data_IF_350367031745
#
_entry.id   IF_350367031745
#
_cell.length_a   1.000
_cell.length_b   1.000
_cell.length_c   1.000
_cell.angle_alpha   90.00
_cell.angle_beta   90.00
_cell.angle_gamma   90.00
#
_symmetry.space_group_name_H-M   'P 1'
#
loop_
_entity.id
_entity.type
_entity.pdbx_description
1 polymer ?
#
# COMPACT_ATOMS: atom_id res chain seq x y z
N UNK A 1 -18.79 -8.13 4.68
CA UNK A 1 -20.31 -7.22 4.51
C UNK A 1 -20.68 -6.78 5.33
N UNK A 2 -21.43 -7.43 6.50
CA UNK A 2 -21.63 -6.63 7.41
C UNK A 2 -21.47 -5.29 7.55
N UNK A 3 -20.16 -4.87 8.85
CA UNK A 3 -19.61 -4.12 9.16
C UNK A 3 -19.54 -2.53 8.38
N UNK A 4 -18.95 -3.12 7.07
CA UNK A 4 -19.08 -1.99 5.79
C UNK A 4 -20.45 -1.49 5.47
N UNK A 5 -21.40 -2.07 5.63
CA UNK A 5 -22.67 -2.01 5.13
C UNK A 5 -23.42 -1.26 6.45
N UNK A 6 -22.69 -1.31 7.56
CA UNK A 6 -23.12 -0.48 8.86
C UNK A 6 -22.62 0.41 8.87
N UNK A 7 -21.57 1.06 8.32
CA UNK A 7 -20.60 2.25 8.00
C UNK A 7 -19.53 2.18 9.39
N UNK A 8 -19.91 0.55 9.98
CA UNK A 8 -18.80 0.03 11.62
C UNK A 8 -17.03 0.26 10.84
N UNK A 9 -16.99 -0.16 9.59
CA UNK A 9 -15.61 -0.33 8.66
C UNK A 9 -15.20 0.64 7.15
N UNK A 10 -14.59 1.31 7.00
CA UNK A 10 -14.47 2.02 5.94
C UNK A 10 -12.84 1.33 5.82
N UNK A 11 -13.28 1.08 4.36
CA UNK A 11 -12.30 0.97 3.16
C UNK A 11 -11.03 1.81 2.94
N UNK A 12 -9.61 1.28 2.76
CA UNK A 12 -8.84 2.31 2.02
C UNK A 12 -9.40 3.13 0.66
N UNK A 13 -9.31 4.66 1.05
CA UNK A 13 -9.70 5.40 -0.38
C UNK A 13 -8.17 4.96 -1.36
N UNK A 14 -8.36 5.16 -2.31
CA UNK A 14 -7.03 5.18 -2.87
C UNK A 14 -5.98 5.57 -3.12
N UNK A 15 -6.29 6.76 -2.51
CA UNK A 15 -4.53 7.88 -2.05
C UNK A 15 -4.38 6.91 -0.97
N UNK A 16 -4.84 6.46 0.03
CA UNK A 16 -4.75 5.82 1.58
C UNK A 16 -4.00 4.60 0.89
N UNK A 17 -4.47 3.72 -0.14
CA UNK A 17 -3.97 2.50 -0.71
C UNK A 17 -2.65 2.53 -1.12
N UNK A 18 -2.60 4.11 -2.36
CA UNK A 18 -0.85 4.26 -2.77
C UNK A 18 -0.20 4.55 -1.99
N UNK A 19 -0.36 5.80 -0.96
CA UNK A 19 0.50 5.70 -0.06
C UNK A 19 0.92 4.97 0.71
N UNK A 20 0.05 3.90 1.27
CA UNK A 20 0.89 3.13 2.01
C UNK A 20 1.32 1.49 1.60
N UNK A 21 0.65 1.57 0.08
CA UNK A 21 1.66 0.22 -0.91
C UNK A 21 2.99 1.26 -1.51
N UNK A 22 3.37 2.75 -1.26
CA UNK A 22 4.81 3.33 -1.48
C UNK A 22 5.59 3.26 -0.12
N UNK A 23 5.01 3.36 1.08
CA UNK A 23 5.24 3.22 2.24
C UNK A 23 6.32 1.50 2.66
N UNK A 24 5.24 0.62 2.10
CA UNK A 24 5.98 -0.54 2.66
C UNK A 24 6.69 -0.94 1.03
N UNK A 25 6.64 -0.31 0.12
CA UNK A 25 7.47 -1.00 -0.98
C UNK A 25 9.07 -0.35 -0.54
N UNK A 26 9.38 1.01 -0.20
CA UNK A 26 10.33 1.63 0.50
C UNK A 26 11.24 0.96 1.34
N UNK A 27 10.14 0.06 2.44
CA UNK A 27 10.88 -0.52 3.35
C UNK A 27 10.94 -1.97 3.43
N UNK A 28 10.81 -2.76 1.96
CA UNK A 28 10.89 -4.15 1.26
C UNK A 28 12.42 -3.62 0.97
N UNK A 29 12.96 -5.17 1.21
CA UNK A 29 13.98 -5.44 1.08
C UNK A 29 13.94 -5.99 -0.93
N UNK A 30 15.10 -5.12 -1.89
CA UNK A 30 14.79 -4.97 -2.83
C UNK A 30 15.28 -6.31 -3.90
N UNK A 31 15.48 -7.06 -3.04
CA UNK A 31 15.94 -8.75 -3.75
C UNK A 31 14.60 -9.74 -3.06
N UNK A 32 13.56 -8.75 -2.66
CA UNK A 32 12.28 -9.56 -2.72
C UNK A 32 11.31 -9.35 -4.17
N UNK A 33 11.26 -10.19 -4.74
CA UNK A 33 10.28 -10.20 -6.04
C UNK A 33 8.54 -10.08 -5.43
N UNK A 34 7.68 -9.03 -5.53
CA UNK A 34 6.95 -8.90 -5.84
C UNK A 34 6.06 -9.65 -6.49
N UNK A 35 5.20 -10.25 -6.48
CA UNK A 35 4.05 -11.27 -7.47
C UNK A 35 3.27 -10.02 -7.90
N UNK A 36 2.07 -9.86 -7.11
CA UNK A 36 0.95 -8.93 -7.31
C UNK A 36 1.33 -8.01 -6.17
N UNK A 37 0.44 -6.29 -7.22
CA UNK A 37 0.70 -5.52 -5.74
C UNK A 37 -0.75 -5.23 -6.00
N UNK A 38 -1.90 -5.28 -6.81
CA UNK A 38 -3.67 -5.41 -6.77
C UNK A 38 -4.39 -6.12 -8.01
N UNK A 39 -5.49 -6.26 -7.71
CA UNK A 39 -6.36 -7.39 -8.23
C UNK A 39 -7.43 -6.55 -9.22
N UNK A 40 -7.10 -7.04 -10.24
CA UNK A 40 -8.45 -6.88 -11.07
C UNK A 40 -9.59 -7.49 -10.44
N UNK A 41 -10.52 -6.44 -10.38
CA UNK A 41 -11.87 -6.88 -10.10
C UNK A 41 -13.15 -6.08 -10.25
N UNK A 42 -14.18 -6.58 -10.93
CA UNK A 42 -14.97 -5.62 -11.79
C UNK A 42 -15.39 -5.01 -10.82
N UNK A 43 -15.95 -3.15 -11.05
CA UNK A 43 -16.66 -3.03 -10.51
C UNK A 43 -17.98 -2.88 -9.90
N UNK A 44 -18.76 -3.48 -10.94
CA UNK A 44 -19.78 -3.71 -10.86
C UNK A 44 -20.10 -5.30 -9.67
N UNK A 45 -19.16 -5.82 -9.73
CA UNK A 45 -18.96 -6.87 -8.56
C UNK A 45 -19.15 -6.92 -7.40
N UNK A 46 -18.30 -5.79 -7.20
CA UNK A 46 -17.19 -5.15 -5.69
C UNK A 46 -18.02 -4.78 -4.78
N UNK A 47 -18.15 -5.00 -3.97
CA UNK A 47 -18.56 -4.27 -2.64
C UNK A 47 -18.26 -3.13 -1.97
N UNK A 48 -16.82 -3.30 -2.09
CA UNK A 48 -15.50 -2.11 -1.77
C UNK A 48 -14.19 -2.71 -1.91
N UNK A 49 -13.68 -1.63 -1.96
CA UNK A 49 -13.74 -0.24 -1.83
C UNK A 49 -13.97 0.00 -3.41
N UNK A 50 -14.99 1.42 -3.29
CA UNK A 50 -15.73 1.72 -4.41
C UNK A 50 -14.17 2.05 -6.05
N UNK A 51 -13.11 2.72 -5.66
CA UNK A 51 -12.35 2.45 -6.66
C UNK A 51 -11.72 1.38 -7.22
N UNK A 52 -11.50 1.78 -8.88
CA UNK A 52 -11.33 0.62 -9.57
C UNK A 52 -9.56 0.63 -9.19
N UNK A 53 -10.05 -0.89 -9.08
CA UNK A 53 -8.65 -1.65 -8.24
C UNK A 53 -7.61 -2.69 -9.41
N UNK A 54 -8.25 -2.22 -10.99
CA UNK A 54 -7.01 -3.04 -11.58
C UNK A 54 -5.93 -3.02 -11.38
N UNK A 55 -4.64 -3.50 -11.44
CA UNK A 55 -3.24 -3.31 -11.72
C UNK A 55 -2.68 -2.38 -12.55
N UNK A 56 -3.63 -2.40 -13.50
CA UNK A 56 -2.88 -1.40 -14.90
C UNK A 56 -3.34 -0.13 -14.83
N UNK A 57 -4.38 -0.24 -13.67
CA UNK A 57 -4.21 1.26 -12.76
C UNK A 57 -3.91 2.16 -11.97
N UNK A 58 -3.43 1.05 -10.74
CA UNK A 58 -3.15 1.07 -9.90
C UNK A 58 -1.23 1.30 -10.11
N UNK A 59 -0.81 0.61 -10.29
CA UNK A 59 0.97 -0.16 -10.84
C UNK A 59 0.76 1.26 -10.96
N UNK A 60 1.09 2.07 -12.47
CA UNK A 60 1.37 3.35 -12.69
C UNK A 60 1.34 4.53 -11.67
N UNK A 61 0.22 4.60 -11.07
CA UNK A 61 -0.11 5.58 -9.69
C UNK A 61 1.40 5.39 -8.36
N UNK A 62 1.49 4.12 -8.21
CA UNK A 62 2.11 3.90 -7.10
C UNK A 62 3.79 3.96 -7.36
N UNK A 63 3.89 3.68 -8.91
CA UNK A 63 5.35 4.18 -9.48
C UNK A 63 5.39 5.53 -9.64
N UNK A 64 4.10 6.25 -10.13
CA UNK A 64 4.51 7.74 -10.21
C UNK A 64 4.75 8.30 -8.86
N UNK A 65 3.97 7.68 -7.42
CA UNK A 65 4.14 7.77 -6.43
C UNK A 65 5.60 8.22 -5.64
N UNK A 66 6.03 6.64 -5.92
CA UNK A 66 7.47 6.24 -5.52
C UNK A 66 8.57 7.48 -6.22
N UNK A 67 7.92 7.86 -7.78
CA UNK A 67 8.93 8.74 -8.45
C UNK A 67 8.98 10.16 -8.14
N UNK A 68 7.64 10.72 -7.42
CA UNK A 68 7.33 11.88 -6.77
C UNK A 68 7.90 11.97 -5.57
N UNK A 69 8.21 10.90 -4.74
CA UNK A 69 8.90 11.21 -3.59
C UNK A 69 10.63 10.71 -3.89
N UNK A 70 10.86 10.70 -4.90
CA UNK A 70 12.29 10.18 -5.58
C UNK A 70 13.12 9.03 -4.83
N UNK A 71 12.22 8.20 -4.69
CA UNK A 71 12.27 6.69 -4.15
C UNK A 71 12.01 5.78 -5.04
N UNK A 72 12.56 4.44 -4.33
CA UNK A 72 12.07 3.27 -4.57
C UNK A 72 11.83 2.09 -3.70
N UNK A 73 11.98 0.58 -4.25
CA UNK A 73 11.74 -0.16 -3.78
C UNK A 73 13.10 -0.26 -2.65
N UNK A 74 13.11 -0.69 -1.32
CA UNK A 74 13.86 -0.92 -0.33
C UNK A 74 15.07 0.54 -0.01
N UNK A 75 14.63 2.16 -1.03
CA UNK A 75 15.10 2.89 -0.30
C UNK A 75 14.84 3.61 0.93
N UNK A 76 14.61 3.08 1.73
CA UNK A 76 13.84 3.25 3.47
C UNK A 76 14.59 2.11 4.51
N UNK A 77 15.14 0.75 3.58
CA UNK A 77 15.11 0.04 4.43
C UNK A 77 16.07 -0.30 5.61
N UNK A 78 15.67 -0.58 6.68
CA UNK A 78 16.74 -0.19 7.77
C UNK A 78 16.39 -1.81 8.39
N UNK A 79 17.67 -2.20 8.67
CA UNK A 79 17.47 -3.69 9.20
C UNK A 79 17.89 -3.61 10.92
N UNK A 80 17.89 -2.70 11.45
CA UNK A 80 18.40 -2.70 12.51
C UNK A 80 17.60 -1.30 13.11
N UNK A 81 17.43 -1.20 14.27
CA UNK A 81 17.41 0.35 15.18
C UNK A 81 18.30 0.65 15.91
N UNK A 82 18.76 1.79 16.55
CA UNK A 82 19.30 2.21 17.16
C UNK A 82 19.11 2.05 18.41
N UNK A 83 20.06 2.38 19.50
CA UNK A 83 19.35 2.21 20.76
C UNK A 83 18.30 3.55 21.03
N UNK A 84 18.45 4.62 20.99
CA UNK A 84 17.64 5.84 20.55
C UNK A 84 16.02 5.56 19.74
N UNK A 85 16.20 4.52 19.24
CA UNK A 85 14.75 4.23 18.06
C UNK A 85 14.00 2.99 18.93
N UNK A 86 14.65 2.25 19.68
CA UNK A 86 14.03 1.63 20.25
C UNK A 86 12.96 1.91 21.55
N UNK A 87 11.30 1.94 21.22
CA UNK A 87 10.67 2.10 21.83
C UNK A 87 10.08 1.02 22.66
N UNK A 88 10.00 0.77 23.91
CA UNK A 88 9.33 -0.61 24.29
C UNK A 88 7.74 -0.15 23.67
N UNK A 89 6.94 -0.97 24.16
CA UNK A 89 5.42 -1.09 23.64
C UNK A 89 4.80 -0.78 24.97
N UNK A 90 5.55 -0.41 26.06
CA UNK A 90 4.60 -0.75 27.53
C UNK A 90 5.79 0.71 28.29
#
# INVERSE_FOLDING_TARGET
AGEYLKGTYRPLSEIEYINLTADFLENLDRNILIQRLSKDCGLETKLAPEWDSYRARITPKIEKELKRRNTKQGAKLKLSLTVDELVPLI
#
